data_IF_350282927641
#
_entry.id   IF_350282927641
#
_cell.length_a   1.000
_cell.length_b   1.000
_cell.length_c   1.000
_cell.angle_alpha   90.00
_cell.angle_beta   90.00
_cell.angle_gamma   90.00
#
_symmetry.space_group_name_H-M   'P 1'
#
loop_
_entity.id
_entity.type
_entity.pdbx_description
1 polymer ?
#
# COMPACT_ATOMS: atom_id res chain seq x y z
N UNK A 1 11.19 4.99 -11.02
CA UNK A 1 10.33 4.98 -9.39
C UNK A 1 9.28 3.85 -9.36
N UNK A 2 9.53 2.70 -9.02
CA UNK A 2 8.77 1.77 -9.20
C UNK A 2 8.05 1.36 -7.88
N UNK A 3 7.40 2.29 -7.46
CA UNK A 3 6.51 2.45 -5.56
C UNK A 3 5.76 1.06 -5.26
N UNK A 4 7.25 0.46 -4.64
CA UNK A 4 6.97 -0.91 -3.97
C UNK A 4 6.78 -0.75 -3.12
N UNK A 5 4.94 -0.11 -2.51
CA UNK A 5 4.58 0.30 -1.75
C UNK A 5 3.20 -0.83 -0.83
N UNK A 6 3.14 -1.81 -1.32
CA UNK A 6 2.37 -2.59 -0.76
C UNK A 6 2.24 -4.12 -0.33
N UNK A 7 3.89 -4.40 -0.57
CA UNK A 7 4.21 -5.86 0.52
C UNK A 7 4.40 -5.66 1.79
N UNK A 8 4.81 -4.26 2.46
CA UNK A 8 5.40 -4.52 3.51
C UNK A 8 4.43 -3.96 4.73
N UNK A 9 2.74 -3.51 4.23
CA UNK A 9 1.67 -2.75 4.69
C UNK A 9 0.91 -3.92 5.11
N UNK A 10 0.64 -5.41 4.95
CA UNK A 10 -0.13 -5.94 4.93
C UNK A 10 0.17 -7.48 6.26
N UNK A 11 -0.16 -6.19 7.24
CA UNK A 11 -0.20 -6.88 8.35
C UNK A 11 -1.80 -6.22 8.70
N UNK A 12 -2.66 -6.70 8.36
CA UNK A 12 -4.10 -7.00 8.96
C UNK A 12 -4.49 -5.88 10.52
N UNK A 13 -5.93 -5.04 9.28
CA UNK A 13 -6.19 -4.21 10.37
C UNK A 13 -8.06 -3.81 9.88
N UNK A 14 -9.01 -4.21 10.82
CA UNK A 14 -10.61 -3.61 10.18
C UNK A 14 -10.91 -2.03 10.46
N UNK A 15 -12.56 -1.67 10.35
CA UNK A 15 -13.21 -1.07 10.70
C UNK A 15 -14.89 -1.44 11.09
N UNK A 16 -15.22 -1.40 11.92
CA UNK A 16 -17.11 -2.26 12.30
C UNK A 16 -17.93 -1.99 11.37
N UNK A 17 -18.37 -2.89 10.81
CA UNK A 17 -20.07 -3.43 10.58
C UNK A 17 -20.72 -3.98 11.85
N UNK A 18 -21.87 -3.70 12.13
CA UNK A 18 -22.26 -4.55 13.29
C UNK A 18 -22.55 -5.66 13.14
N UNK A 19 -21.86 -6.67 14.26
CA UNK A 19 -21.91 -8.06 14.66
C UNK A 19 -23.00 -8.81 14.95
N UNK A 20 -23.68 -9.91 14.22
CA UNK A 20 -24.88 -10.55 15.42
C UNK A 20 -24.20 -11.19 16.55
N UNK A 21 -24.86 -10.47 17.37
CA UNK A 21 -24.62 -11.28 19.07
C UNK A 21 -24.11 -11.96 18.99
N UNK A 22 -23.24 -12.92 19.78
CA UNK A 22 -22.96 -14.54 20.15
C UNK A 22 -22.60 -14.40 21.39
N UNK A 23 -23.40 -13.97 22.33
CA UNK A 23 -23.53 -13.67 24.02
C UNK A 23 -22.31 -15.77 24.19
N UNK A 24 -21.67 -15.21 25.10
CA UNK A 24 -21.13 -17.00 25.71
C UNK A 24 -21.61 -17.44 27.06
N UNK A 25 -22.46 -18.30 26.65
CA UNK A 25 -23.07 -18.94 27.89
C UNK A 25 -22.47 -19.03 28.80
N UNK A 26 -22.32 -19.11 30.03
CA UNK A 26 -22.01 -18.97 31.25
C UNK A 26 -22.24 -19.83 32.02
N UNK A 27 -22.97 -21.00 31.85
CA UNK A 27 -23.60 -22.12 32.64
C UNK A 27 -22.81 -22.52 33.04
N UNK A 28 -22.42 -23.14 34.52
CA UNK A 28 -21.55 -24.39 35.02
C UNK A 28 -21.89 -25.63 34.90
N UNK A 29 -22.72 -25.98 33.73
CA UNK A 29 -23.36 -27.94 33.46
C UNK A 29 -21.83 -28.51 33.59
N UNK A 30 -21.80 -29.97 33.17
CA UNK A 30 -20.79 -30.99 32.85
C UNK A 30 -20.98 -30.82 31.27
N UNK A 31 -19.66 -30.82 30.63
CA UNK A 31 -19.51 -30.32 29.20
C UNK A 31 -20.01 -31.64 28.46
N UNK A 32 -21.43 -31.68 27.65
CA UNK A 32 -21.52 -31.90 26.51
C UNK A 32 -20.68 -31.15 25.49
N UNK A 33 -20.19 -31.63 24.95
CA UNK A 33 -19.68 -31.17 23.28
C UNK A 33 -20.69 -30.69 22.43
N UNK A 34 -21.09 -29.67 22.75
CA UNK A 34 -21.64 -28.96 22.30
C UNK A 34 -21.39 -28.03 21.32
N UNK A 35 -21.05 -28.15 20.20
CA UNK A 35 -20.39 -28.72 19.20
C UNK A 35 -20.20 -27.13 18.59
N UNK A 36 -19.53 -26.07 18.97
CA UNK A 36 -19.13 -24.58 18.49
C UNK A 36 -19.93 -24.53 17.01
N UNK A 37 -20.44 -23.79 16.73
CA UNK A 37 -20.63 -23.40 15.31
C UNK A 37 -19.05 -23.31 14.77
N UNK A 38 -19.34 -24.39 13.66
CA UNK A 38 -18.18 -24.22 12.66
C UNK A 38 -18.05 -22.99 12.60
N UNK A 39 -16.42 -22.36 12.30
CA UNK A 39 -16.46 -21.17 12.37
C UNK A 39 -16.61 -20.78 11.09
N UNK A 40 -17.14 -20.23 9.89
CA UNK A 40 -16.66 -20.04 8.64
C UNK A 40 -15.41 -19.01 8.65
N UNK A 41 -14.25 -19.71 7.90
CA UNK A 41 -12.96 -19.31 8.11
C UNK A 41 -12.55 -18.66 6.92
N UNK A 42 -13.85 -18.46 5.40
CA UNK A 42 -13.50 -17.51 4.78
C UNK A 42 -13.93 -16.40 4.74
N UNK A 43 -15.38 -16.81 5.52
CA UNK A 43 -16.40 -15.42 5.94
C UNK A 43 -15.31 -14.65 6.77
N UNK A 44 -14.29 -15.50 7.68
CA UNK A 44 -13.72 -14.53 8.46
C UNK A 44 -12.63 -13.44 7.83
N UNK A 45 -12.18 -14.40 6.93
CA UNK A 45 -10.67 -13.86 5.96
C UNK A 45 -11.16 -12.87 5.35
N UNK A 46 -12.63 -13.02 4.50
CA UNK A 46 -12.52 -11.62 3.39
C UNK A 46 -13.27 -10.68 4.48
N UNK A 47 -14.04 -10.89 5.88
CA UNK A 47 -14.33 -10.01 6.52
C UNK A 47 -12.91 -8.99 6.70
N UNK A 48 -11.92 -9.84 7.56
CA UNK A 48 -10.43 -9.02 7.62
C UNK A 48 -10.12 -8.41 6.44
N UNK A 49 -9.66 -8.88 5.33
CA UNK A 49 -9.16 -8.09 4.17
C UNK A 49 -10.25 -6.94 3.49
N UNK A 50 -11.48 -7.48 3.89
CA UNK A 50 -12.24 -6.11 3.20
C UNK A 50 -12.49 -4.73 4.40
N UNK A 51 -12.43 -5.20 5.23
CA UNK A 51 -12.12 -3.66 6.22
C UNK A 51 -10.79 -2.90 6.56
N UNK A 52 -9.82 -4.06 6.37
CA UNK A 52 -8.57 -3.18 5.85
C UNK A 52 -8.22 -2.30 4.50
N UNK A 53 -8.58 -3.33 3.60
CA UNK A 53 -8.85 -2.52 2.20
C UNK A 53 -10.17 -1.20 1.84
N UNK A 54 -11.16 -0.72 3.15
CA UNK A 54 -11.87 0.16 3.25
C UNK A 54 -10.97 0.86 3.72
N UNK A 55 -10.27 0.50 5.48
CA UNK A 55 -9.77 1.47 5.91
C UNK A 55 -8.34 2.23 5.08
N UNK A 56 -7.43 1.80 4.01
CA UNK A 56 -6.60 1.61 3.30
C UNK A 56 -6.68 2.93 2.69
N UNK A 57 -8.37 2.43 1.68
CA UNK A 57 -8.43 3.63 1.03
C UNK A 57 -9.32 4.86 1.38
N UNK A 58 -10.00 4.47 2.68
CA UNK A 58 -9.68 5.74 3.57
C UNK A 58 -9.13 6.77 3.75
N UNK A 59 -7.91 6.31 4.23
CA UNK A 59 -7.01 6.89 4.04
C UNK A 59 -6.33 7.42 2.63
N UNK A 60 -6.46 7.28 1.56
CA UNK A 60 -6.42 7.57 0.23
C UNK A 60 -7.06 8.89 0.40
N UNK A 61 -8.74 8.38 0.54
CA UNK A 61 -9.52 9.78 0.63
C UNK A 61 -9.65 10.74 1.37
N UNK A 62 -9.17 10.63 2.52
CA UNK A 62 -8.42 11.79 3.43
C UNK A 62 -7.44 12.29 3.14
N UNK A 63 -6.34 12.10 2.60
CA UNK A 63 -5.05 12.84 1.64
C UNK A 63 -5.39 13.46 0.02
N UNK A 64 -5.22 14.87 0.29
CA UNK A 64 -5.31 15.50 -0.51
C UNK A 64 -4.38 15.66 -1.91
N UNK A 65 -2.81 15.19 -1.05
CA UNK A 65 -1.84 15.00 -1.41
C UNK A 65 -1.41 13.85 -2.31
N UNK A 66 -2.12 11.94 -1.35
CA UNK A 66 -2.27 11.15 -2.00
C UNK A 66 -2.74 10.92 -3.05
N UNK A 67 -4.21 11.28 -2.85
CA UNK A 67 -4.91 11.75 -4.19
C UNK A 67 -4.48 12.18 -5.63
N UNK A 68 -3.95 13.26 -5.31
CA UNK A 68 -2.77 13.98 -6.54
C UNK A 68 -1.89 13.04 -7.02
N UNK A 69 -0.96 12.87 -6.44
CA UNK A 69 0.02 11.21 -6.51
C UNK A 69 -0.79 10.08 -7.11
N UNK A 70 -2.34 9.64 -6.70
CA UNK A 70 -2.50 8.42 -7.34
C UNK A 70 -3.14 8.88 -9.13
N UNK A 71 -3.66 10.02 -9.06
CA UNK A 71 -4.18 10.60 -10.64
C UNK A 71 -3.26 10.54 -11.32
N UNK A 72 -1.78 10.56 -10.57
CA UNK A 72 -0.44 11.29 -11.81
C UNK A 72 -0.37 9.72 -12.26
N UNK A 73 0.07 8.86 -11.42
CA UNK A 73 0.22 7.36 -12.04
C UNK A 73 -0.61 7.32 -13.09
N UNK A 74 -1.14 7.83 -13.28
CA UNK A 74 -2.49 7.02 -14.65
C UNK A 74 -3.52 6.08 -13.76
N UNK A 75 -2.81 6.03 -12.32
CA UNK A 75 -4.24 5.13 -11.35
C UNK A 75 -5.30 5.68 -11.42
N UNK A 76 -6.49 5.15 -11.35
CA UNK A 76 -7.59 5.48 -10.36
C UNK A 76 -7.23 5.72 -8.54
N UNK A 77 -7.68 6.95 -8.22
CA UNK A 77 -7.49 6.75 -6.88
C UNK A 77 -8.79 5.63 -6.38
N UNK A 78 -8.54 4.48 -5.96
CA UNK A 78 -9.16 3.35 -5.80
C UNK A 78 -10.08 3.60 -4.45
N UNK A 79 -11.09 3.84 -5.05
CA UNK A 79 -12.51 3.33 -4.08
C UNK A 79 -12.81 2.68 -2.93
N UNK A 80 -13.78 2.90 -1.56
CA UNK A 80 -13.66 1.54 -1.00
C UNK A 80 -14.82 1.01 -1.48
N UNK A 81 -15.62 1.17 -2.85
CA UNK A 81 -16.44 0.69 -3.87
C UNK A 81 -15.33 -0.85 -4.56
N UNK A 82 -14.26 -0.36 -4.90
CA UNK A 82 -13.03 -1.15 -5.72
C UNK A 82 -12.89 -2.00 -4.89
N UNK A 83 -12.69 -1.75 -3.56
CA UNK A 83 -12.09 -2.40 -2.46
C UNK A 83 -13.07 -4.08 -2.27
N UNK A 84 -14.56 -4.02 -2.43
CA UNK A 84 -15.69 -5.27 -2.75
C UNK A 84 -15.44 -6.08 -3.72
N UNK A 85 -14.83 -5.57 -4.96
CA UNK A 85 -14.39 -5.90 -6.48
C UNK A 85 -12.98 -6.47 -6.04
N UNK A 86 -12.38 -6.23 -5.28
CA UNK A 86 -10.74 -7.08 -4.93
C UNK A 86 -10.98 -8.14 -4.01
N UNK A 87 -12.24 -7.40 -2.99
CA UNK A 87 -11.56 -8.85 -2.22
C UNK A 87 -12.77 -9.78 -2.27
N UNK A 88 -12.63 -11.19 -2.65
CA UNK A 88 -13.10 -12.00 -3.58
C UNK A 88 -12.38 -13.04 -2.68
N UNK A 89 -13.17 -14.44 -3.11
CA UNK A 89 -12.40 -15.83 -2.95
C UNK A 89 -11.08 -16.40 -3.35
N UNK A 90 -10.95 -15.60 -4.34
CA UNK A 90 -9.96 -15.67 -5.28
C UNK A 90 -8.66 -14.74 -5.14
N UNK A 91 -8.79 -13.95 -3.82
CA UNK A 91 -8.04 -12.95 -3.19
C UNK A 91 -7.04 -13.66 -2.98
N UNK A 92 -5.58 -13.88 -2.99
CA UNK A 92 -4.33 -14.05 -2.42
C UNK A 92 -4.60 -14.16 -0.90
N UNK A 93 -4.92 -12.55 -0.71
CA UNK A 93 -4.73 -12.70 1.45
C UNK A 93 -5.79 -13.36 1.75
N UNK A 94 -7.39 -13.34 1.62
CA UNK A 94 -8.19 -14.20 1.89
C UNK A 94 -7.95 -15.69 1.45
N UNK A 95 -7.46 -16.14 0.39
CA UNK A 95 -6.93 -17.79 0.72
C UNK A 95 -5.94 -17.83 1.56
N UNK A 96 -5.00 -17.39 1.72
CA UNK A 96 -3.60 -17.36 3.28
C UNK A 96 -4.12 -17.19 3.80
N UNK A 97 -5.34 -16.07 4.18
CA UNK A 97 -5.84 -16.09 5.50
C UNK A 97 -6.85 -17.24 6.10
N UNK A 98 -7.25 -17.29 5.18
CA UNK A 98 -8.59 -18.72 5.06
C UNK A 98 -7.64 -20.31 5.20
N UNK A 99 -6.64 -20.18 4.79
CA UNK A 99 -6.06 -21.60 4.53
C UNK A 99 -5.14 -21.51 5.90
N UNK A 100 -4.26 -20.73 6.72
CA UNK A 100 -3.75 -20.26 7.77
C UNK A 100 -4.92 -20.88 8.89
N UNK A 101 -6.34 -20.37 8.86
CA UNK A 101 -7.22 -20.26 9.88
C UNK A 101 -7.37 -21.80 9.55
N UNK A 102 -7.74 -22.85 8.56
CA UNK A 102 -7.94 -23.65 8.74
C UNK A 102 -7.67 -24.99 8.64
N UNK A 103 -6.01 -24.79 8.44
CA UNK A 103 -5.03 -25.13 8.94
C UNK A 103 -4.51 -25.59 10.85
N UNK A 104 -5.46 -24.51 10.84
CA UNK A 104 -4.94 -23.73 12.75
C UNK A 104 -3.40 -23.32 12.80
N UNK A 105 -3.23 -22.97 11.48
CA UNK A 105 -1.99 -22.21 11.76
C UNK A 105 -1.78 -20.91 11.72
N UNK A 106 -2.94 -20.13 12.02
CA UNK A 106 -2.84 -18.73 12.55
C UNK A 106 -4.10 -18.73 13.42
N UNK A 107 -4.42 -17.84 13.92
CA UNK A 107 -5.62 -17.79 14.96
C UNK A 107 -5.89 -16.10 15.02
N UNK A 108 -7.18 -15.64 14.89
CA UNK A 108 -7.27 -14.38 14.59
C UNK A 108 -7.79 -13.84 16.28
N UNK A 109 -7.11 -12.90 17.31
CA UNK A 109 -8.08 -12.33 18.32
C UNK A 109 -8.88 -11.02 17.92
N UNK A 110 -10.41 -11.60 17.79
CA UNK A 110 -11.10 -10.61 16.88
C UNK A 110 -11.47 -9.42 18.10
N UNK A 111 -11.17 -9.34 19.99
CA UNK A 111 -10.87 -8.40 20.49
C UNK A 111 -9.89 -7.43 20.05
N UNK A 112 -8.51 -8.02 19.61
CA UNK A 112 -7.37 -7.45 19.64
C UNK A 112 -7.82 -6.46 18.09
N UNK A 113 -8.14 -7.18 17.13
CA UNK A 113 -8.69 -6.72 15.72
C UNK A 113 -9.93 -5.19 16.26
N UNK A 114 -10.70 -5.72 16.96
CA UNK A 114 -11.61 -4.01 17.00
C UNK A 114 -11.07 -2.76 17.50
N UNK A 115 -9.78 -3.35 18.69
CA UNK A 115 -9.23 -2.50 19.12
C UNK A 115 -8.00 -1.68 18.29
N UNK A 116 -7.33 -2.72 17.63
CA UNK A 116 -6.30 -2.19 16.58
C UNK A 116 -6.77 -1.19 15.58
N UNK A 117 -8.20 -1.63 14.66
CA UNK A 117 -9.20 -0.89 13.89
C UNK A 117 -9.42 0.22 14.51
N UNK A 118 -9.85 0.38 15.57
CA UNK A 118 -10.28 1.81 15.98
C UNK A 118 -9.19 2.58 16.62
N UNK A 119 -7.99 2.73 16.84
CA UNK A 119 -6.53 2.79 16.89
C UNK A 119 -5.62 3.38 15.70
N UNK A 120 -6.36 2.81 14.82
CA UNK A 120 -5.29 3.12 13.33
C UNK A 120 -5.43 4.81 13.24
N UNK A 121 -4.44 5.18 12.53
CA UNK A 121 -4.48 6.51 12.01
C UNK A 121 -3.83 6.18 10.82
N UNK A 122 -3.95 7.17 9.00
CA UNK A 122 -3.44 6.95 8.47
C UNK A 122 -2.29 7.24 8.38
N UNK A 123 -1.45 7.74 9.06
CA UNK A 123 -0.41 7.85 9.20
C UNK A 123 0.38 7.07 9.62
N UNK A 124 -0.40 5.97 10.55
CA UNK A 124 0.51 5.17 11.05
C UNK A 124 0.51 3.60 10.13
N UNK A 125 0.09 3.41 9.47
CA UNK A 125 -0.38 2.52 8.35
C UNK A 125 1.38 2.60 7.80
N UNK A 126 1.91 3.60 7.17
CA UNK A 126 2.65 3.64 6.03
C UNK A 126 3.66 4.19 6.72
N UNK A 127 4.15 4.85 7.97
CA UNK A 127 5.47 5.22 8.59
C UNK A 127 5.86 3.52 9.40
N UNK A 128 5.00 2.65 9.10
CA UNK A 128 5.74 1.68 9.72
C UNK A 128 5.15 1.46 11.33
N UNK A 129 5.06 2.35 11.93
CA UNK A 129 4.37 2.40 13.25
C UNK A 129 3.19 1.77 13.44
N UNK A 130 2.04 1.54 12.94
CA UNK A 130 1.25 0.43 13.05
C UNK A 130 2.47 -1.21 13.35
N UNK A 131 2.92 -0.87 12.95
CA UNK A 131 3.46 -2.55 13.73
C UNK A 131 3.83 -2.30 15.04
N UNK A 132 4.14 -1.19 15.83
CA UNK A 132 3.79 -0.51 17.10
C UNK A 132 2.70 -0.63 17.86
N UNK A 133 1.29 -0.54 17.02
CA UNK A 133 -0.45 -0.37 17.52
C UNK A 133 -0.40 -1.76 17.88
N UNK A 134 -1.68 -2.27 19.02
CA UNK A 134 -1.94 -3.12 19.14
C UNK A 134 -2.46 -4.33 17.96
N UNK A 135 -2.54 -3.89 17.14
CA UNK A 135 -2.38 -4.74 15.51
C UNK A 135 -1.36 -6.13 14.94
N UNK A 136 -0.17 -5.66 15.85
CA UNK A 136 0.33 -6.59 15.82
C UNK A 136 0.42 -8.00 16.49
N UNK A 137 -0.78 -8.17 17.29
CA UNK A 137 -1.28 -8.82 18.18
C UNK A 137 -2.51 -9.44 17.56
N UNK A 138 -3.07 -9.17 16.24
CA UNK A 138 -4.15 -9.89 15.86
C UNK A 138 -4.19 -10.85 15.50
N UNK A 139 -3.05 -11.00 14.48
CA UNK A 139 -2.55 -12.31 13.79
C UNK A 139 -2.06 -12.83 14.43
N UNK A 140 -2.56 -14.06 15.27
CA UNK A 140 -1.23 -15.03 15.72
C UNK A 140 -0.98 -16.13 14.96
N UNK A 141 0.31 -16.21 14.49
CA UNK A 141 0.85 -17.72 14.29
C UNK A 141 1.06 -18.72 15.01
N UNK A 142 0.86 -19.66 14.82
CA UNK A 142 0.99 -21.02 15.70
C UNK A 142 2.45 -21.12 15.32
N UNK A 143 3.44 -21.33 14.46
CA UNK A 143 4.45 -21.80 13.50
C UNK A 143 5.80 -21.85 14.26
N UNK A 144 6.36 -22.04 14.76
CA UNK A 144 7.85 -22.19 15.32
C UNK A 144 8.44 -21.56 14.74
N UNK A 145 9.45 -20.76 15.50
CA UNK A 145 10.71 -20.94 14.80
C UNK A 145 11.51 -21.72 13.92
N UNK A 146 11.91 -21.75 12.81
CA UNK A 146 12.64 -22.53 12.09
C UNK A 146 12.12 -23.84 11.31
N UNK A 147 10.20 -24.30 11.70
CA UNK A 147 9.97 -24.75 11.07
C UNK A 147 9.15 -24.38 9.65
N UNK A 148 8.56 -25.14 8.74
CA UNK A 148 8.19 -24.95 7.52
C UNK A 148 6.46 -23.79 7.58
N UNK A 149 6.77 -22.68 6.68
CA UNK A 149 5.69 -21.93 6.70
C UNK A 149 5.42 -21.14 4.92
N UNK A 150 4.25 -21.02 5.15
CA UNK A 150 3.49 -20.40 3.60
C UNK A 150 3.36 -19.06 3.55
N UNK A 151 3.34 -18.51 4.56
CA UNK A 151 2.99 -16.47 4.95
C UNK A 151 3.38 -15.96 6.21
N UNK A 152 4.10 -14.98 6.58
CA UNK A 152 4.62 -14.63 7.48
C UNK A 152 3.64 -14.44 8.93
N UNK A 153 2.12 -14.33 8.39
CA UNK A 153 1.05 -14.71 10.03
C UNK A 153 1.26 -15.76 10.32
N UNK A 154 1.99 -16.97 9.54
CA UNK A 154 1.53 -18.20 10.29
C UNK A 154 2.40 -18.41 11.39
N UNK A 155 3.54 -17.46 11.16
CA UNK A 155 5.05 -17.49 12.39
C UNK A 155 4.73 -17.16 13.53
N UNK A 156 4.88 -18.02 14.84
CA UNK A 156 4.76 -17.91 16.14
C UNK A 156 5.50 -17.16 16.66
N UNK A 157 4.62 -15.51 17.20
CA UNK A 157 5.05 -14.29 17.49
C UNK A 157 4.82 -13.00 16.26
N UNK A 158 3.89 -13.44 15.09
CA UNK A 158 3.51 -12.51 14.51
C UNK A 158 3.29 -10.97 14.86
N UNK A 159 3.52 -9.97 13.79
CA UNK A 159 3.31 -8.53 13.95
C UNK A 159 4.64 -8.22 14.10
N UNK A 160 5.89 -8.20 14.67
CA UNK A 160 6.52 -7.81 14.99
C UNK A 160 8.08 -8.67 14.99
N UNK A 161 8.17 -10.05 14.87
CA UNK A 161 9.39 -11.01 15.21
C UNK A 161 9.63 -11.62 14.80
N UNK A 162 8.78 -12.52 13.69
CA UNK A 162 9.00 -13.90 12.75
C UNK A 162 9.01 -13.44 11.41
N UNK A 163 9.09 -14.00 10.26
CA UNK A 163 8.81 -14.02 8.69
C UNK A 163 8.54 -15.48 8.62
N UNK A 164 7.89 -15.76 7.04
CA UNK A 164 8.65 -16.83 6.69
C UNK A 164 9.50 -16.16 5.28
N UNK A 165 10.31 -17.40 5.23
CA UNK A 165 11.44 -17.15 4.35
C UNK A 165 11.12 -17.65 2.83
N UNK A 166 9.66 -17.86 2.77
CA UNK A 166 9.25 -18.33 1.01
C UNK A 166 9.40 -17.14 0.60
N UNK A 167 9.56 -17.58 -0.57
CA UNK A 167 9.62 -16.13 -1.56
C UNK A 167 8.55 -17.48 -2.92
N UNK A 168 7.34 -16.21 -3.39
CA UNK A 168 6.13 -16.97 -3.89
C UNK A 168 5.76 -17.97 -3.52
N UNK A 169 5.55 -19.31 -4.46
CA UNK A 169 4.76 -20.63 -4.09
C UNK A 169 5.53 -21.77 -3.47
N UNK A 170 6.62 -21.01 -2.70
CA UNK A 170 7.49 -22.31 -1.96
C UNK A 170 7.21 -22.22 -1.07
N UNK A 171 7.12 -23.69 0.35
CA UNK A 171 7.71 -23.21 1.59
C UNK A 171 8.77 -22.64 1.92
N UNK A 172 8.86 -21.67 2.83
CA UNK A 172 9.65 -20.82 3.80
C UNK A 172 9.87 -21.63 5.26
N UNK A 173 10.60 -21.60 5.95
CA UNK A 173 10.50 -21.53 7.24
C UNK A 173 10.54 -20.47 8.13
N UNK A 174 10.03 -20.39 8.75
CA UNK A 174 10.02 -18.99 10.40
C UNK A 174 11.18 -18.97 10.65
N UNK A 175 11.63 -17.26 10.43
CA UNK A 175 12.91 -16.99 11.44
C UNK A 175 12.37 -15.89 11.59
N UNK A 176 13.40 -15.38 12.87
CA UNK A 176 13.40 -14.67 13.78
C UNK A 176 13.71 -13.36 12.83
N UNK A 177 13.16 -11.97 12.85
CA UNK A 177 13.35 -10.86 12.45
C UNK A 177 14.64 -9.93 12.97
N UNK A 178 15.28 -9.43 12.71
CA UNK A 178 16.72 -9.04 13.00
C UNK A 178 16.28 -7.93 13.75
N UNK A 179 17.11 -7.63 15.20
CA UNK A 179 17.03 -6.53 15.76
C UNK A 179 17.98 -5.43 15.14
N UNK A 180 17.61 -4.23 16.19
CA UNK A 180 18.34 -2.94 15.76
C UNK A 180 19.70 -3.23 16.33
N UNK A 181 20.44 -2.65 15.14
CA UNK A 181 22.06 -2.42 14.81
C UNK A 181 22.24 -3.92 13.99
N UNK A 182 21.22 -5.31 13.83
CA UNK A 182 21.48 -6.53 13.25
C UNK A 182 21.84 -6.22 11.86
N UNK A 183 22.69 -6.72 11.02
CA UNK A 183 22.44 -6.58 9.55
C UNK A 183 21.50 -7.39 9.05
N UNK A 184 21.15 -6.46 7.92
CA UNK A 184 19.93 -6.95 6.76
C UNK A 184 19.82 -6.59 5.72
N UNK A 185 19.19 -7.28 4.41
CA UNK A 185 19.24 -7.47 3.29
C UNK A 185 18.27 -6.12 2.78
N UNK A 186 17.34 -5.97 3.22
CA UNK A 186 15.61 -5.46 3.32
C UNK A 186 14.94 -4.91 4.66
N UNK A 187 13.95 -4.33 4.48
CA UNK A 187 13.31 -3.69 5.33
C UNK A 187 12.43 -5.01 6.23
N UNK A 188 11.93 -5.94 5.13
CA UNK A 188 11.80 -7.02 5.35
C UNK A 188 12.38 -8.00 6.45
N UNK A 189 13.54 -7.48 6.54
CA UNK A 189 14.23 -8.34 7.65
C UNK A 189 14.40 -8.14 9.23
N UNK A 190 14.11 -7.06 9.21
CA UNK A 190 14.00 -6.36 10.40
C UNK A 190 12.76 -5.89 11.27
N UNK A 191 12.69 -6.69 12.27
CA UNK A 191 12.12 -6.36 13.24
C UNK A 191 10.67 -5.47 13.49
N UNK A 192 9.26 -5.38 13.25
CA UNK A 192 8.53 -3.66 12.84
C UNK A 192 8.95 -2.75 14.10
N UNK A 193 8.53 -1.90 13.57
CA UNK A 193 9.25 -0.58 14.35
C UNK A 193 10.96 -0.01 13.84
N UNK A 194 11.36 -1.32 12.57
CA UNK A 194 13.09 -1.02 12.13
C UNK A 194 12.93 -1.02 10.77
N UNK A 195 13.64 -0.37 9.94
CA UNK A 195 13.71 -0.65 8.44
C UNK A 195 15.57 -0.74 8.45
N UNK A 196 15.83 -1.38 7.30
CA UNK A 196 17.03 -1.43 6.95
C UNK A 196 17.69 -0.45 6.28
N UNK A 197 18.23 0.12 6.76
CA UNK A 197 19.47 1.48 6.55
C UNK A 197 20.84 0.96 6.38
N UNK A 198 21.84 1.97 5.25
CA UNK A 198 23.08 1.83 5.67
C UNK A 198 23.36 2.84 4.21
N UNK A 199 24.49 2.87 4.37
CA UNK A 199 25.44 3.75 3.25
C UNK A 199 25.53 2.84 2.17
N UNK A 200 25.61 3.30 0.95
CA UNK A 200 25.89 2.29 -0.38
C UNK A 200 27.01 1.54 -0.14
N UNK A 201 28.40 2.01 0.41
CA UNK A 201 29.62 1.22 0.91
C UNK A 201 29.72 0.44 2.40
N UNK A 202 28.45 1.03 3.36
CA UNK A 202 28.61 0.01 4.55
C UNK A 202 27.19 -1.56 4.43
N UNK A 203 27.34 -2.36 5.24
CA UNK A 203 26.67 -3.15 5.88
C UNK A 203 25.25 -2.63 6.04
N UNK A 204 24.14 -2.34 5.76
CA UNK A 204 23.06 -2.29 6.08
C UNK A 204 22.94 -3.00 7.32
N UNK A 205 21.85 -2.03 8.35
CA UNK A 205 21.24 -2.90 9.47
C UNK A 205 19.59 -1.99 10.05
N UNK A 206 19.47 -3.09 10.81
CA UNK A 206 18.08 -2.64 11.43
C UNK A 206 18.34 -1.33 12.28
N UNK A 207 17.72 -0.07 11.71
CA UNK A 207 17.85 0.78 12.77
C UNK A 207 15.74 1.41 12.88
N UNK A 208 15.91 2.36 14.01
CA UNK A 208 14.64 2.56 14.40
C UNK A 208 13.93 3.19 13.12
N UNK A 209 12.52 3.06 12.60
CA UNK A 209 11.87 3.86 11.27
C UNK A 209 12.16 5.10 11.82
N UNK A 210 12.19 6.42 11.12
CA UNK A 210 12.04 7.98 11.71
C UNK A 210 10.82 8.40 11.99
N UNK A 211 10.41 8.61 12.84
CA UNK A 211 8.41 9.36 13.02
C UNK A 211 8.41 9.93 12.08
N UNK A 212 7.78 10.38 11.18
CA UNK A 212 7.52 11.45 10.11
C UNK A 212 7.69 12.27 10.88
N UNK A 213 7.66 13.64 10.13
CA UNK A 213 8.09 14.71 10.51
C UNK A 213 6.67 15.46 10.84
N UNK A 214 6.37 16.60 11.47
CA UNK A 214 5.55 17.29 11.61
C UNK A 214 5.14 18.87 10.84
N UNK A 215 4.53 19.54 10.67
CA UNK A 215 4.81 20.70 10.31
C UNK A 215 5.85 21.28 10.80
N UNK A 216 6.35 22.63 10.31
CA UNK A 216 7.51 22.82 10.73
C UNK A 216 8.94 22.85 11.04
N UNK A 217 8.65 21.40 10.77
CA UNK A 217 10.39 20.51 11.38
C UNK A 217 11.56 20.54 10.30
N UNK A 218 12.58 20.41 10.29
CA UNK A 218 13.47 20.49 9.29
C UNK A 218 13.37 19.34 8.90
N UNK A 219 13.11 19.07 7.04
CA UNK A 219 13.64 18.02 6.62
C UNK A 219 14.82 18.07 5.90
N UNK A 220 15.19 16.67 5.60
CA UNK A 220 16.51 16.87 3.74
C UNK A 220 15.40 16.67 2.52
N UNK A 221 15.63 17.68 2.25
CA UNK A 221 15.08 17.70 0.59
C UNK A 221 15.68 17.24 -0.48
N UNK A 222 17.51 16.73 -0.27
CA UNK A 222 18.51 16.08 -1.65
C UNK A 222 17.44 15.30 -2.15
N UNK A 223 16.48 14.18 -2.20
CA UNK A 223 16.50 13.22 -3.18
C UNK A 223 14.98 13.76 -3.52
N UNK A 224 14.23 14.64 -3.08
CA UNK A 224 12.68 14.99 -3.58
C UNK A 224 12.07 15.56 -2.51
N UNK A 225 10.89 16.46 -3.09
CA UNK A 225 9.91 16.95 -1.24
C UNK A 225 8.81 15.92 -0.53
N UNK A 226 9.35 14.39 -1.39
CA UNK A 226 8.67 13.09 -0.53
C UNK A 226 9.53 12.44 0.26
N UNK A 227 10.89 12.63 0.05
CA UNK A 227 11.98 12.25 0.41
C UNK A 227 12.01 12.34 2.20
N UNK A 228 11.86 13.97 1.93
CA UNK A 228 11.97 14.46 3.42
C UNK A 228 11.25 14.07 4.65
N UNK A 229 10.59 12.59 4.74
CA UNK A 229 10.50 11.85 6.19
C UNK A 229 8.83 13.22 6.33
N UNK A 230 8.53 14.03 5.79
CA UNK A 230 7.05 14.79 6.04
C UNK A 230 5.81 13.98 5.89
N UNK A 231 5.24 13.82 6.61
CA UNK A 231 3.70 13.12 7.04
C UNK A 231 3.05 13.80 5.77
N UNK A 232 3.01 12.88 4.35
CA UNK A 232 1.95 13.01 3.33
C UNK A 232 1.00 12.98 3.71
N UNK A 233 0.18 12.16 4.70
CA UNK A 233 -1.10 12.21 5.33
C UNK A 233 -1.78 13.38 5.83
N UNK A 234 -0.99 14.04 6.22
CA UNK A 234 -1.41 15.11 6.58
C UNK A 234 -0.96 16.57 5.57
N UNK A 235 -1.03 16.01 4.03
CA UNK A 235 -0.75 17.03 3.04
C UNK A 235 0.97 17.70 3.20
N UNK A 236 1.99 17.32 4.23
CA UNK A 236 3.22 17.75 4.34
C UNK A 236 4.14 16.90 3.05
N UNK A 237 4.75 17.62 2.55
CA UNK A 237 5.80 17.79 1.91
C UNK A 237 7.18 19.22 2.75
N UNK A 238 8.33 18.46 1.83
CA UNK A 238 9.86 19.04 2.00
C UNK A 238 9.75 19.83 1.51
N UNK A 239 9.98 21.36 1.72
CA UNK A 239 10.20 22.52 0.71
C UNK A 239 11.77 23.12 1.07
N UNK A 240 12.21 23.02 0.28
CA UNK A 240 13.99 23.32 0.50
C UNK A 240 14.30 24.48 -0.46
N UNK A 241 14.84 25.63 -0.30
CA UNK A 241 15.51 26.81 -0.79
C UNK A 241 15.93 26.10 -2.00
N UNK A 242 15.84 26.78 -3.66
CA UNK A 242 16.88 26.10 -4.57
C UNK A 242 17.97 25.96 -4.21
N UNK A 243 18.92 25.00 -4.33
CA UNK A 243 20.05 24.63 -4.13
C UNK A 243 20.45 24.43 -2.54
N UNK A 244 19.78 24.68 -1.62
CA UNK A 244 19.55 23.84 -0.24
C UNK A 244 19.58 22.52 -0.03
N UNK A 245 20.06 21.65 0.97
CA UNK A 245 19.78 19.96 0.82
C UNK A 245 18.79 19.95 1.78
N UNK A 246 18.41 21.23 3.09
CA UNK A 246 17.97 21.14 4.36
C UNK A 246 16.57 22.03 4.14
N UNK A 247 15.20 21.34 4.41
CA UNK A 247 13.80 22.43 4.03
C UNK A 247 13.16 22.42 5.32
N UNK A 248 11.89 22.68 5.03
CA UNK A 248 10.77 22.34 5.80
C UNK A 248 9.59 21.80 6.16
N UNK A 249 9.35 20.43 6.36
CA UNK A 249 8.19 20.25 6.56
C UNK A 249 6.71 21.41 6.23
N UNK A 250 5.87 21.71 4.99
CA UNK A 250 4.74 22.75 5.02
C UNK A 250 3.63 21.90 4.08
N UNK A 251 2.82 22.34 4.72
CA UNK A 251 1.18 22.00 3.69
C UNK A 251 1.27 22.50 2.37
N UNK A 252 1.21 21.29 1.35
CA UNK A 252 0.83 21.89 0.36
C UNK A 252 -0.45 22.56 0.20
N UNK A 253 -0.43 23.24 -1.10
CA UNK A 253 -0.97 24.45 -1.72
C UNK A 253 -1.61 23.87 -2.54
N UNK A 254 -3.52 23.76 -2.10
CA UNK A 254 -4.54 23.29 -3.47
C UNK A 254 -5.22 23.96 -3.82
N UNK A 255 -4.60 25.35 -4.02
CA UNK A 255 -5.42 26.55 -4.58
C UNK A 255 -5.15 27.14 -6.09
N UNK A 256 -4.51 26.45 -6.55
CA UNK A 256 -4.15 26.64 -8.16
C UNK A 256 -5.22 26.47 -9.36
N UNK A 257 -6.02 27.21 -9.57
CA UNK A 257 -6.77 27.31 -10.09
C UNK A 257 -6.45 27.24 -12.52
N UNK A 258 -6.96 26.78 -12.88
CA UNK A 258 -7.08 26.45 -14.61
C UNK A 258 -5.91 27.52 -14.80
N UNK A 259 -5.10 27.22 -15.89
CA UNK A 259 -4.05 28.62 -15.99
C UNK A 259 -3.19 28.83 -15.17
N UNK A 260 -3.23 28.62 -13.74
CA UNK A 260 -1.95 28.91 -12.68
C UNK A 260 -1.19 27.64 -12.90
N UNK A 261 -0.03 28.10 -12.31
CA UNK A 261 1.18 27.61 -11.98
C UNK A 261 1.12 26.34 -10.92
N UNK A 262 1.68 25.57 -11.56
CA UNK A 262 1.58 24.30 -10.57
C UNK A 262 2.53 23.46 -10.71
N UNK A 263 3.23 23.08 -9.44
CA UNK A 263 4.65 22.82 -9.32
C UNK A 263 4.60 20.99 -8.03
N UNK A 264 4.52 20.25 -8.92
CA UNK A 264 4.00 19.09 -7.83
C UNK A 264 5.32 19.00 -6.86
N UNK A 265 6.71 19.13 -7.24
CA UNK A 265 7.63 19.06 -6.89
C UNK A 265 7.95 20.11 -5.72
N UNK A 266 7.10 21.12 -5.85
CA UNK A 266 6.95 22.84 -5.30
C UNK A 266 5.73 22.62 -3.94
N UNK A 267 5.60 21.87 -4.14
CA UNK A 267 3.72 21.54 -3.39
C UNK A 267 2.72 22.46 -3.90
N UNK A 268 2.86 22.88 -5.27
CA UNK A 268 1.53 23.83 -5.46
C UNK A 268 0.86 22.84 -6.41
N UNK A 269 -0.42 22.04 -5.73
CA UNK A 269 -1.35 21.44 -6.27
C UNK A 269 -2.81 22.47 -6.90
N UNK A 270 -2.89 21.86 -8.08
CA UNK A 270 -4.58 22.06 -8.44
C UNK A 270 -5.47 21.87 -7.69
N UNK A 271 -6.45 22.81 -7.53
CA UNK A 271 -8.05 22.69 -7.44
C UNK A 271 -8.73 21.40 -7.76
N UNK A 272 -9.71 20.57 -6.88
CA UNK A 272 -10.71 19.79 -6.93
C UNK A 272 -10.92 19.87 -8.98
N UNK A 273 -10.57 18.43 -9.74
CA UNK A 273 -11.18 18.30 -11.14
C UNK A 273 -9.79 19.00 -11.99
N UNK A 274 -8.93 19.56 -11.54
CA UNK A 274 -8.00 20.16 -12.76
C UNK A 274 -6.40 18.97 -12.01
N UNK A 275 -5.73 18.56 -12.95
CA UNK A 275 -4.43 18.00 -12.90
C UNK A 275 -3.37 19.25 -13.03
N UNK A 276 -2.19 18.72 -12.50
CA UNK A 276 -1.14 19.53 -13.38
C UNK A 276 -0.29 18.42 -13.58
N UNK A 277 0.52 19.06 -14.90
CA UNK A 277 1.24 17.93 -15.98
C UNK A 277 2.23 17.75 -15.04
N UNK A 278 3.00 16.55 -15.68
CA UNK A 278 3.84 15.63 -15.14
C UNK A 278 4.93 16.21 -15.82
N UNK A 279 6.27 17.14 -15.39
CA UNK A 279 7.54 17.67 -16.29
C UNK A 279 8.45 17.04 -15.75
N UNK A 280 9.05 16.40 -16.18
CA UNK A 280 10.68 16.06 -16.07
C UNK A 280 11.37 17.38 -16.07
N UNK A 281 11.84 18.04 -16.49
CA UNK A 281 12.44 19.04 -16.93
C UNK A 281 11.48 20.61 -17.35
N UNK A 282 11.05 20.83 -16.12
CA UNK A 282 10.18 22.02 -16.38
C UNK A 282 10.86 23.04 -17.40
N UNK A 283 10.35 23.60 -18.53
CA UNK A 283 10.35 24.72 -19.28
C UNK A 283 10.44 26.05 -18.92
N UNK A 284 11.61 26.90 -18.45
CA UNK A 284 10.82 27.98 -17.87
C UNK A 284 10.03 28.95 -18.66
N UNK A 285 10.19 28.99 -20.33
CA UNK A 285 9.06 29.51 -21.01
C UNK A 285 8.00 29.00 -21.23
N UNK A 286 7.75 27.68 -21.05
CA UNK A 286 6.45 27.01 -20.58
C UNK A 286 6.03 25.98 -19.63
N UNK A 287 5.66 27.25 -17.97
CA UNK A 287 5.96 26.55 -17.38
C UNK A 287 4.53 25.23 -17.14
N UNK A 288 4.28 23.91 -16.43
CA UNK A 288 3.31 23.24 -15.80
C UNK A 288 2.05 24.18 -15.20
N UNK A 289 0.77 24.24 -16.05
CA UNK A 289 -0.29 24.97 -15.28
C UNK A 289 -1.52 24.08 -14.99
N UNK A 290 -2.27 24.03 -14.40
CA UNK A 290 -3.62 23.44 -13.72
C UNK A 290 -4.96 23.70 -15.41
N UNK A 291 -5.14 22.67 -16.01
CA UNK A 291 -5.78 22.19 -16.23
C UNK A 291 -6.71 21.01 -16.35
N UNK A 292 -7.33 21.26 -17.03
CA UNK A 292 -8.73 19.63 -17.28
C UNK A 292 -7.33 18.27 -17.78
N UNK A 293 -8.28 17.50 -17.21
CA UNK A 293 -7.62 16.04 -17.91
C UNK A 293 -8.22 15.73 -18.95
N UNK A 294 -7.30 14.98 -19.96
CA UNK A 294 -7.41 15.10 -21.23
C UNK A 294 -8.55 14.20 -21.95
N UNK A 295 -9.17 14.63 -22.82
CA UNK A 295 -10.46 13.57 -23.40
C UNK A 295 -9.81 12.75 -24.50
N UNK A 296 -10.17 11.17 -24.04
CA UNK A 296 -10.34 10.27 -24.86
C UNK A 296 -10.09 11.07 -26.83
N UNK A 297 -8.62 10.70 -27.11
CA UNK A 297 -8.16 10.68 -28.21
C UNK A 297 -7.04 12.19 -28.62
N UNK A 298 -7.60 12.57 -27.08
CA UNK A 298 -6.67 13.79 -27.60
C UNK A 298 -5.53 14.11 -27.22
N UNK A 299 -4.30 14.62 -27.30
CA UNK A 299 -2.83 14.63 -27.11
C UNK A 299 -2.35 14.88 -25.68
N UNK A 300 -2.33 13.62 -24.71
CA UNK A 300 -2.04 13.77 -23.56
C UNK A 300 -0.49 13.64 -23.05
N UNK A 301 0.55 13.82 -24.29
CA UNK A 301 1.92 13.33 -24.26
C UNK A 301 2.93 14.90 -25.11
N UNK A 302 3.05 15.94 -24.59
CA UNK A 302 3.60 17.03 -25.65
C UNK A 302 5.25 17.20 -24.99
N UNK A 303 5.95 17.58 -26.00
CA UNK A 303 7.42 17.91 -26.24
C UNK A 303 8.18 16.71 -26.90
N UNK A 304 9.67 16.65 -26.66
CA UNK A 304 10.14 15.52 -27.25
C UNK A 304 11.32 15.42 -26.10
N UNK A 305 12.34 14.27 -25.98
CA UNK A 305 13.13 13.61 -25.46
C UNK A 305 12.71 13.77 -23.97
N UNK A 306 13.26 14.35 -22.99
CA UNK A 306 13.20 14.64 -21.90
C UNK A 306 12.52 15.95 -21.54
N UNK A 307 12.78 16.96 -22.52
CA UNK A 307 11.25 17.91 -21.98
C UNK A 307 10.12 17.63 -22.43
N UNK A 308 9.76 17.15 -22.36
CA UNK A 308 8.19 16.30 -22.20
C UNK A 308 7.17 16.74 -21.44
N UNK A 309 6.01 16.73 -21.63
CA UNK A 309 4.60 16.99 -20.40
C UNK A 309 3.71 16.21 -20.50
N UNK A 310 3.48 15.54 -19.39
CA UNK A 310 2.28 14.59 -19.38
C UNK A 310 0.95 14.82 -18.74
N UNK A 311 0.07 14.59 -19.25
CA UNK A 311 -0.98 15.81 -19.30
C UNK A 311 -2.16 14.39 -18.14
N UNK A 312 -2.73 13.62 -17.39
CA UNK A 312 -3.25 12.53 -16.86
C UNK A 312 -4.78 12.47 -17.66
N UNK A 313 -4.76 11.35 -18.79
CA UNK A 313 -6.42 11.39 -18.84
C UNK A 313 -7.44 11.54 -18.13
N UNK A 314 -8.44 11.61 -18.56
CA UNK A 314 -9.93 11.63 -17.91
C UNK A 314 -10.41 10.15 -17.27
N UNK A 315 -10.72 9.53 -16.52
CA UNK A 315 -10.88 8.36 -15.66
C UNK A 315 -11.33 7.26 -16.95
N UNK A 316 -10.90 6.01 -16.90
CA UNK A 316 -11.20 5.00 -18.14
C UNK A 316 -10.03 5.37 -19.03
N UNK A 317 -9.16 6.11 -19.34
CA UNK A 317 -7.82 6.33 -19.68
C UNK A 317 -6.69 6.30 -19.50
N UNK A 318 -5.84 5.78 -20.84
CA UNK A 318 -4.33 6.03 -20.10
C UNK A 318 -3.71 7.14 -21.10
N UNK A 319 -2.53 7.49 -21.27
CA UNK A 319 -1.84 8.21 -22.28
C UNK A 319 -1.05 7.29 -22.85
N UNK A 320 -1.09 6.60 -23.77
CA UNK A 320 -0.68 6.07 -24.91
C UNK A 320 0.90 6.08 -24.93
N UNK A 321 2.13 5.79 -24.76
CA UNK A 321 2.95 6.68 -24.74
C UNK A 321 3.60 6.45 -26.72
N UNK A 322 3.56 5.64 -27.11
CA UNK A 322 3.63 5.79 -29.24
C UNK A 322 2.74 6.39 -29.76
N UNK A 323 1.67 6.69 -29.11
CA UNK A 323 0.68 7.80 -30.05
C UNK A 323 0.53 9.39 -29.37
N UNK A 324 0.93 9.13 -28.38
CA UNK A 324 0.75 10.40 -27.59
C UNK A 324 -0.50 10.62 -26.97
N UNK A 325 -1.34 10.01 -27.08
CA UNK A 325 -3.05 10.26 -27.26
C UNK A 325 -3.49 9.38 -25.64
N UNK A 326 -4.60 9.89 -25.32
CA UNK A 326 -5.16 9.42 -24.96
C UNK A 326 -6.21 7.96 -25.25
N UNK A 327 -5.92 7.09 -24.84
CA UNK A 327 -6.57 5.72 -25.42
C UNK A 327 -7.41 5.27 -24.14
N UNK A 328 -8.73 4.14 -24.49
CA UNK A 328 -9.52 3.57 -23.53
C UNK A 328 -8.62 2.47 -23.16
N UNK A 329 -8.97 2.35 -21.67
CA UNK A 329 -7.95 0.95 -20.89
C UNK A 329 -9.09 -0.04 -21.41
N UNK A 330 -8.76 -1.37 -21.02
CA UNK A 330 -8.77 -2.39 -21.61
C UNK A 330 -9.32 -3.30 -20.17
N UNK A 331 -10.73 -3.92 -20.04
CA UNK A 331 -10.43 -4.72 -18.95
C UNK A 331 -10.10 -5.86 -18.67
N UNK A 332 -10.01 -6.23 -17.48
CA UNK A 332 -9.59 -7.56 -16.95
C UNK A 332 -9.45 -9.01 -17.42
N UNK A 333 -8.31 -9.19 -17.94
CA UNK A 333 -8.16 -10.75 -18.86
C UNK A 333 -7.76 -10.13 -20.43
N UNK A 334 -8.12 -9.16 -20.89
CA UNK A 334 -7.88 -8.19 -21.77
C UNK A 334 -6.41 -8.71 -22.55
N UNK A 335 -5.78 -8.69 -23.70
CA UNK A 335 -4.43 -8.77 -23.35
C UNK A 335 -4.04 -7.21 -23.89
N UNK A 336 -2.62 -6.75 -23.12
CA UNK A 336 -1.79 -5.60 -23.29
C UNK A 336 -0.51 -5.87 -23.64
N UNK A 337 0.32 -4.78 -23.82
CA UNK A 337 1.47 -4.38 -24.11
C UNK A 337 2.57 -3.74 -22.98
N UNK A 338 1.70 -2.90 -22.51
CA UNK A 338 1.84 -1.91 -21.21
C UNK A 338 0.87 -2.06 -19.91
N UNK A 339 1.37 -1.68 -19.07
CA UNK A 339 0.38 -1.36 -17.69
C UNK A 339 -0.97 -0.54 -17.96
N UNK A 340 -0.35 0.83 -18.37
CA UNK A 340 -1.21 1.87 -18.22
C UNK A 340 -2.29 1.34 -19.02
N UNK A 341 -2.71 0.00 -19.98
CA UNK A 341 -3.64 -0.21 -20.73
C UNK A 341 -4.69 -0.94 -19.91
N UNK A 342 -4.43 -1.64 -19.05
CA UNK A 342 -5.13 -2.03 -17.68
C UNK A 342 -6.02 -1.20 -17.31
N UNK A 343 -7.41 -1.40 -17.13
CA UNK A 343 -8.10 -0.62 -16.54
C UNK A 343 -8.25 -0.67 -14.72
N UNK A 344 -7.76 -1.82 -14.58
CA UNK A 344 -7.48 -1.94 -13.08
C UNK A 344 -5.79 -2.90 -13.14
N UNK A 345 -5.47 -2.61 -12.45
CA UNK A 345 -3.71 -3.51 -11.92
C UNK A 345 -2.87 -2.84 -13.23
N UNK A 346 -2.06 -3.84 -13.22
CA UNK A 346 -0.74 -4.17 -14.58
C UNK A 346 -0.89 -5.28 -15.51
N UNK A 347 -0.49 -4.97 -16.77
CA UNK A 347 -0.11 -5.90 -17.56
C UNK A 347 0.80 -7.08 -17.29
N UNK A 348 0.20 -8.41 -16.80
CA UNK A 348 1.22 -8.91 -16.58
C UNK A 348 2.05 -9.59 -17.47
N UNK A 349 3.16 -10.39 -16.75
CA UNK A 349 4.13 -10.98 -17.75
C UNK A 349 3.15 -12.09 -18.93
N UNK A 350 2.31 -12.64 -18.66
CA UNK A 350 1.43 -13.51 -19.79
C UNK A 350 0.62 -12.43 -20.95
N UNK A 351 1.21 -10.55 -20.90
CA UNK A 351 0.53 -10.04 -21.67
C UNK A 351 -0.93 -9.51 -21.61
N UNK A 352 -1.51 -10.04 -20.17
CA UNK A 352 -2.82 -10.04 -20.23
C UNK A 352 -3.09 -8.83 -19.08
N UNK A 353 -3.84 -8.10 -18.91
CA UNK A 353 -4.46 -7.30 -17.98
C UNK A 353 -4.78 -8.19 -16.74
N UNK A 354 -3.98 -8.09 -15.53
CA UNK A 354 -4.47 -8.64 -14.67
C UNK A 354 -5.38 -7.96 -13.43
N UNK A 355 -6.20 -7.94 -12.53
CA UNK A 355 -6.64 -6.82 -11.64
C UNK A 355 -5.38 -6.37 -10.56
N UNK A 356 -5.12 -5.30 -10.03
CA UNK A 356 -4.14 -5.07 -9.79
C UNK A 356 -3.66 -6.09 -8.47
N UNK A 357 -2.85 -6.93 -8.30
CA UNK A 357 -2.30 -7.81 -7.16
C UNK A 357 -1.85 -6.69 -6.59
N UNK A 358 -3.02 -6.48 -5.25
CA UNK A 358 -1.64 -5.63 -4.46
C UNK A 358 -1.11 -5.98 -3.25
N UNK A 359 -0.66 -7.67 -3.62
CA UNK A 359 0.12 -8.35 -3.38
C UNK A 359 1.20 -8.91 -3.92
N UNK A 360 1.35 -8.39 -5.75
CA UNK A 360 2.58 -8.91 -6.33
C UNK A 360 2.31 -9.60 -6.98
N UNK A 361 2.56 -9.85 -8.41
CA UNK A 361 2.15 -10.80 -8.96
C UNK A 361 2.97 -12.22 -9.08
N UNK A 362 3.18 -12.59 -8.07
CA UNK A 362 4.19 -13.93 -8.15
C UNK A 362 3.34 -14.98 -8.00
N UNK A 363 3.32 -15.87 -9.04
CA UNK A 363 3.08 -17.43 -8.99
C UNK A 363 2.15 -17.64 -8.06
N UNK A 364 0.86 -17.81 -8.77
CA UNK A 364 -0.17 -18.98 -7.76
C UNK A 364 0.12 -20.55 -8.23
N UNK A 365 1.00 -21.11 -6.97
CA UNK A 365 1.71 -22.19 -7.18
C UNK A 365 0.55 -22.86 -5.95
N UNK A 366 -0.04 -24.23 -6.30
CA UNK A 366 -0.37 -25.51 -6.74
C UNK A 366 -0.34 -25.51 -4.89
N UNK A 367 -0.81 -25.40 -3.24
CA UNK A 367 -0.70 -25.45 -1.93
C UNK A 367 -0.09 -26.90 -1.99
N UNK A 368 1.13 -27.09 -2.05
CA UNK A 368 1.43 -28.82 -2.07
C UNK A 368 1.85 -28.61 0.25
N UNK A 369 0.92 -29.45 0.69
CA UNK A 369 1.69 -29.23 2.31
C UNK A 369 3.88 -28.98 2.48
N UNK A 370 3.68 -28.62 3.21
CA UNK A 370 5.16 -27.88 3.68
C UNK A 370 4.88 -29.33 4.48
N UNK A 371 6.18 -30.14 4.99
CA UNK A 371 6.58 -30.92 6.10
C UNK A 371 6.70 -30.32 7.31
#
# INVERSE_FOLDING_TARGET
MRIVLASACLILMACPAKRPDVEPSNDGGPAVDAGVPAVDNLALAKTAVTDMCQFMYGCYGESRLMKAFATMGGGLVPSPEDCAEEVTEESEAVAHLAGGLESGRITVDWAAWDVCVESMECSSVFDGSARGLPCGDVVIGQVAEGDGCFSDPECQGAGVSHRCSASGSQCGTCILLSEEGVACEGDDDCRGGLTCAGEEDSPQVCTPVEPMLAAGAACNGEEGPLDGNCDMWKDLICLAEEGESEGTCTEASFDAQEGEFCFLFGGVFCVDGLVCPVTFMPDEDNPPTCRNPVEAGETCLEGEGFAFMMTPCVSGFYCHEESGTCAAQKPNGASCEEDGECAEGSCGDAGVCGARSLFGDDERGDYQQCP
#
